data_IF_840874648443
#
_entry.id   IF_840874648443
#
_cell.length_a   1.000
_cell.length_b   1.000
_cell.length_c   1.000
_cell.angle_alpha   90.00
_cell.angle_beta   90.00
_cell.angle_gamma   90.00
#
_symmetry.space_group_name_H-M   'P 1'
#
loop_
_entity.id
_entity.type
_entity.pdbx_description
1 polymer ?
2 non-polymer ?
3 water ?
#
# COMPACT_ATOMS: atom_id res chain seq x y z
N UNK A 33 -24.37 -18.34 -5.00
CA UNK A 33 -23.12 -17.58 -4.61
C UNK A 33 -22.64 -17.76 -3.19
N UNK A 34 -21.34 -17.64 -3.05
CA UNK A 34 -20.70 -17.67 -1.77
C UNK A 34 -19.96 -16.39 -1.50
N UNK A 35 -19.60 -16.18 -0.25
CA UNK A 35 -19.08 -14.87 0.16
C UNK A 35 -17.89 -15.02 1.08
N UNK A 36 -17.20 -13.93 1.31
CA UNK A 36 -16.04 -13.98 2.20
C UNK A 36 -15.65 -12.56 2.55
N UNK A 37 -15.19 -12.35 3.78
CA UNK A 37 -14.95 -10.97 4.26
C UNK A 37 -13.51 -10.79 4.71
N UNK A 38 -12.83 -9.73 4.27
CA UNK A 38 -11.51 -9.45 4.80
C UNK A 38 -11.53 -8.05 5.49
N UNK A 39 -11.05 -7.96 6.73
CA UNK A 39 -10.80 -6.64 7.30
C UNK A 39 -9.36 -6.35 7.10
N UNK A 40 -9.10 -5.31 6.33
CA UNK A 40 -7.75 -4.83 6.13
C UNK A 40 -7.35 -3.77 7.13
N UNK A 41 -6.51 -4.11 8.09
CA UNK A 41 -6.28 -3.21 9.25
C UNK A 41 -4.92 -2.57 9.01
N UNK A 42 -4.95 -1.46 8.31
CA UNK A 42 -3.76 -0.71 7.91
C UNK A 42 -3.42 0.29 8.98
N UNK A 43 -2.27 0.91 8.80
CA UNK A 43 -1.64 1.73 9.81
C UNK A 43 -2.55 2.89 10.19
N UNK A 44 -3.25 3.50 9.26
CA UNK A 44 -4.04 4.67 9.67
C UNK A 44 -5.50 4.51 9.33
N UNK A 45 -5.95 3.35 8.86
CA UNK A 45 -7.30 3.18 8.47
C UNK A 45 -7.59 1.72 8.40
N UNK A 46 -8.79 1.29 8.86
CA UNK A 46 -9.28 -0.09 8.63
C UNK A 46 -10.33 -0.08 7.53
N UNK A 47 -10.26 -1.08 6.67
CA UNK A 47 -11.17 -1.24 5.52
C UNK A 47 -11.81 -2.60 5.54
N UNK A 48 -13.08 -2.70 5.16
CA UNK A 48 -13.73 -4.01 5.08
C UNK A 48 -14.03 -4.33 3.60
N UNK A 49 -13.62 -5.49 3.11
CA UNK A 49 -14.06 -5.93 1.78
C UNK A 49 -14.90 -7.20 1.88
N UNK A 50 -16.05 -7.22 1.18
CA UNK A 50 -16.90 -8.42 1.09
C UNK A 50 -16.77 -8.88 -0.36
N UNK A 51 -16.33 -10.15 -0.59
CA UNK A 51 -16.16 -10.75 -1.92
C UNK A 51 -17.29 -11.74 -2.14
N UNK A 52 -17.59 -12.04 -3.41
CA UNK A 52 -18.71 -12.88 -3.77
C UNK A 52 -18.19 -13.78 -4.94
N UNK A 53 -18.73 -14.97 -5.07
CA UNK A 53 -18.30 -15.84 -6.20
C UNK A 53 -19.30 -16.98 -6.32
N UNK A 54 -19.43 -17.55 -7.55
CA UNK A 54 -20.37 -18.67 -7.74
C UNK A 54 -19.89 -19.93 -7.01
N UNK A 55 -20.79 -20.54 -6.24
CA UNK A 55 -20.50 -21.76 -5.52
C UNK A 55 -20.05 -22.84 -6.53
N UNK A 56 -20.76 -22.91 -7.66
CA UNK A 56 -20.52 -23.89 -8.73
C UNK A 56 -19.25 -23.82 -9.63
N UNK A 57 -18.47 -22.76 -9.60
CA UNK A 57 -17.19 -22.70 -10.36
C UNK A 57 -16.16 -21.78 -9.63
N UNK A 58 -15.97 -22.04 -8.33
CA UNK A 58 -15.16 -21.19 -7.47
C UNK A 58 -13.61 -21.24 -7.63
N UNK A 59 -13.09 -22.31 -8.26
CA UNK A 59 -11.61 -22.46 -8.51
C UNK A 59 -11.10 -21.90 -9.86
N UNK A 60 -12.00 -21.31 -10.65
CA UNK A 60 -11.61 -20.61 -11.90
C UNK A 60 -10.88 -19.31 -11.52
N UNK A 61 -9.86 -18.96 -12.30
CA UNK A 61 -9.18 -17.67 -12.13
C UNK A 61 -10.13 -16.49 -12.48
N UNK A 62 -9.89 -15.33 -11.84
CA UNK A 62 -10.74 -14.15 -12.00
C UNK A 62 -12.20 -14.24 -11.52
N UNK A 63 -12.65 -15.40 -11.04
CA UNK A 63 -14.05 -15.59 -10.71
C UNK A 63 -14.49 -14.78 -9.48
N UNK A 64 -13.71 -14.76 -8.40
CA UNK A 64 -14.13 -14.11 -7.17
C UNK A 64 -14.13 -12.59 -7.46
N UNK A 65 -15.14 -11.87 -6.95
CA UNK A 65 -15.19 -10.40 -7.13
C UNK A 65 -15.64 -9.65 -5.91
N UNK A 66 -15.35 -8.34 -5.88
CA UNK A 66 -15.79 -7.48 -4.78
C UNK A 66 -17.28 -7.20 -4.85
N UNK A 67 -18.00 -7.51 -3.76
CA UNK A 67 -19.44 -7.31 -3.66
C UNK A 67 -19.66 -5.94 -2.99
N UNK A 68 -19.01 -5.68 -1.86
CA UNK A 68 -19.20 -4.40 -1.25
C UNK A 68 -17.97 -4.08 -0.41
N UNK A 69 -17.91 -2.83 0.07
CA UNK A 69 -16.90 -2.47 1.04
C UNK A 69 -17.39 -1.47 2.08
N UNK A 70 -16.56 -1.27 3.10
CA UNK A 70 -16.90 -0.31 4.18
C UNK A 70 -15.62 0.30 4.78
N UNK A 71 -15.59 1.62 4.97
CA UNK A 71 -14.48 2.27 5.63
C UNK A 71 -14.76 2.57 7.07
N UNK A 72 -13.86 2.12 7.92
CA UNK A 72 -14.00 2.38 9.35
C UNK A 72 -13.60 3.82 9.64
N UNK A 73 -14.46 4.54 10.39
CA UNK A 73 -14.15 5.90 10.89
C UNK A 73 -12.93 5.90 11.85
N UNK A 74 -12.16 6.97 11.88
CA UNK A 74 -11.10 7.11 12.90
C UNK A 74 -9.84 6.38 12.43
N UNK A 75 -8.90 6.16 13.33
CA UNK A 75 -7.59 5.66 12.95
C UNK A 75 -7.51 4.13 12.82
N UNK A 76 -6.30 3.62 12.65
CA UNK A 76 -6.07 2.19 12.44
C UNK A 76 -6.08 1.54 13.80
N UNK A 77 -6.14 0.22 13.80
CA UNK A 77 -6.24 -0.51 15.10
C UNK A 77 -5.00 -0.27 16.02
N UNK A 78 -3.80 -0.16 15.44
CA UNK A 78 -2.60 0.21 16.24
C UNK A 78 -2.69 1.56 17.00
N UNK A 79 -3.56 2.44 16.54
CA UNK A 79 -3.77 3.73 17.21
C UNK A 79 -4.41 3.58 18.56
N UNK A 80 -4.90 2.40 18.87
CA UNK A 80 -5.61 2.18 20.13
C UNK A 80 -4.75 1.39 21.08
N UNK A 81 -3.43 1.49 20.86
CA UNK A 81 -2.42 0.77 21.60
C UNK A 81 -2.60 0.99 23.09
N UNK A 82 -3.09 2.18 23.48
CA UNK A 82 -3.30 2.51 24.89
C UNK A 82 -4.74 2.49 25.40
N UNK A 83 -5.71 2.20 24.52
CA UNK A 83 -7.08 1.95 24.91
C UNK A 83 -7.66 0.80 24.04
N UNK A 84 -7.15 -0.47 24.22
CA UNK A 84 -7.32 -1.53 23.19
C UNK A 84 -8.81 -1.94 23.00
N UNK A 85 -9.68 -1.72 23.99
CA UNK A 85 -11.11 -2.03 23.79
C UNK A 85 -11.72 -1.23 22.63
N UNK A 86 -11.28 0.02 22.48
CA UNK A 86 -11.73 0.82 21.34
C UNK A 86 -11.39 0.20 19.99
N UNK A 87 -10.35 -0.69 19.89
CA UNK A 87 -10.04 -1.24 18.58
C UNK A 87 -11.14 -2.23 18.09
N UNK A 88 -11.59 -3.15 18.94
CA UNK A 88 -12.76 -3.99 18.61
C UNK A 88 -14.00 -3.17 18.34
N UNK A 89 -14.22 -2.15 19.14
CA UNK A 89 -15.40 -1.31 18.96
C UNK A 89 -15.41 -0.57 17.60
N UNK A 90 -14.25 -0.04 17.18
CA UNK A 90 -14.19 0.75 15.94
C UNK A 90 -14.78 -0.01 14.75
N UNK A 91 -14.78 -1.34 14.81
CA UNK A 91 -15.28 -2.20 13.73
C UNK A 91 -16.78 -2.48 13.64
N UNK A 92 -17.57 -2.03 14.65
CA UNK A 92 -18.98 -2.43 14.75
C UNK A 92 -19.84 -1.98 13.57
N UNK A 93 -19.71 -0.72 13.15
CA UNK A 93 -20.60 -0.10 12.14
C UNK A 93 -20.46 -0.89 10.80
N UNK A 94 -19.20 -1.10 10.37
CA UNK A 94 -18.93 -1.93 9.20
C UNK A 94 -19.34 -3.39 9.35
N UNK A 95 -19.02 -4.02 10.48
CA UNK A 95 -19.64 -5.32 10.76
C UNK A 95 -21.17 -5.33 10.61
N UNK A 96 -21.86 -4.27 11.09
CA UNK A 96 -23.32 -4.14 10.93
C UNK A 96 -23.68 -4.14 9.46
N UNK A 97 -22.86 -3.43 8.68
CA UNK A 97 -23.06 -3.39 7.23
C UNK A 97 -22.84 -4.76 6.58
N UNK A 98 -21.79 -5.45 6.99
CA UNK A 98 -21.58 -6.82 6.48
C UNK A 98 -22.77 -7.74 6.74
N UNK A 99 -23.46 -7.57 7.89
CA UNK A 99 -24.68 -8.33 8.10
C UNK A 99 -25.74 -8.02 7.05
N UNK A 100 -25.84 -6.77 6.61
CA UNK A 100 -26.85 -6.40 5.58
C UNK A 100 -26.34 -6.86 4.20
N UNK A 101 -25.03 -6.75 3.95
CA UNK A 101 -24.48 -7.06 2.63
C UNK A 101 -24.51 -8.56 2.36
N UNK A 102 -24.30 -9.38 3.40
CA UNK A 102 -24.26 -10.83 3.17
C UNK A 102 -25.65 -11.42 3.49
N UNK A 103 -26.26 -12.16 2.56
CA UNK A 103 -27.64 -12.61 2.88
C UNK A 103 -27.65 -13.44 4.17
N UNK A 104 -28.74 -13.33 4.97
CA UNK A 104 -28.83 -13.99 6.29
C UNK A 104 -28.38 -15.45 6.32
N UNK A 105 -28.95 -16.24 5.43
CA UNK A 105 -28.75 -17.68 5.49
C UNK A 105 -27.35 -18.08 5.01
N UNK A 106 -26.53 -17.11 4.61
CA UNK A 106 -25.12 -17.43 4.42
C UNK A 106 -24.12 -16.84 5.39
N UNK A 107 -24.59 -16.27 6.51
CA UNK A 107 -23.68 -15.70 7.47
C UNK A 107 -22.78 -16.79 8.01
N UNK A 108 -23.43 -17.85 8.48
CA UNK A 108 -22.83 -19.02 9.11
C UNK A 108 -21.63 -19.53 8.32
N UNK A 109 -21.75 -19.55 7.00
CA UNK A 109 -20.82 -20.29 6.17
C UNK A 109 -19.77 -19.36 5.59
N UNK A 110 -19.84 -18.07 5.94
CA UNK A 110 -19.05 -17.04 5.26
C UNK A 110 -17.84 -16.76 6.14
N UNK A 111 -16.63 -17.12 5.66
CA UNK A 111 -15.43 -16.83 6.43
C UNK A 111 -15.15 -15.34 6.61
N UNK A 112 -14.77 -14.98 7.83
CA UNK A 112 -14.30 -13.62 8.16
C UNK A 112 -12.82 -13.64 8.66
N UNK A 113 -11.99 -12.87 7.98
CA UNK A 113 -10.54 -12.72 8.32
C UNK A 113 -10.24 -11.25 8.60
N UNK A 114 -9.29 -11.00 9.51
CA UNK A 114 -8.73 -9.66 9.72
C UNK A 114 -7.22 -9.86 9.57
N UNK A 115 -6.68 -9.09 8.68
CA UNK A 115 -5.24 -9.02 8.50
C UNK A 115 -4.75 -7.64 8.79
N UNK A 116 -3.68 -7.55 9.61
CA UNK A 116 -3.12 -6.21 10.00
C UNK A 116 -1.78 -6.08 9.35
N UNK A 117 -1.35 -4.85 9.14
CA UNK A 117 -0.14 -4.71 8.35
C UNK A 117 0.91 -3.88 9.09
N UNK A 118 1.50 -2.88 8.45
CA UNK A 118 2.66 -2.27 9.01
C UNK A 118 2.47 -1.51 10.32
N UNK A 119 1.28 -0.97 10.56
CA UNK A 119 1.06 -0.30 11.79
C UNK A 119 1.15 -1.29 12.94
N UNK A 120 0.58 -2.46 12.72
CA UNK A 120 0.67 -3.46 13.77
C UNK A 120 2.05 -4.09 13.84
N UNK A 121 2.79 -4.19 12.69
CA UNK A 121 4.14 -4.68 12.74
C UNK A 121 4.99 -3.73 13.57
N UNK A 122 4.95 -2.43 13.20
CA UNK A 122 5.55 -1.37 14.08
C UNK A 122 5.18 -1.49 15.57
N UNK A 123 3.88 -1.61 15.88
CA UNK A 123 3.41 -1.63 17.29
C UNK A 123 4.01 -2.86 17.92
N UNK A 124 4.10 -3.95 17.16
CA UNK A 124 4.79 -5.15 17.64
C UNK A 124 6.21 -4.99 18.03
N UNK A 125 6.94 -4.14 17.30
CA UNK A 125 8.32 -3.92 17.59
C UNK A 125 8.62 -2.99 18.76
N UNK A 126 7.64 -2.14 19.08
CA UNK A 126 7.81 -1.16 20.14
C UNK A 126 7.07 -1.62 21.41
N UNK A 127 5.97 -2.34 21.22
CA UNK A 127 5.18 -2.78 22.38
C UNK A 127 4.44 -4.07 22.10
N UNK A 128 5.16 -5.19 22.19
CA UNK A 128 4.43 -6.44 21.90
C UNK A 128 3.26 -6.72 22.88
N UNK A 129 3.31 -6.26 24.13
CA UNK A 129 2.13 -6.47 25.00
C UNK A 129 0.89 -5.66 24.55
N UNK A 130 1.06 -4.39 24.20
CA UNK A 130 -0.05 -3.62 23.64
C UNK A 130 -0.53 -4.24 22.31
N UNK A 131 0.40 -4.75 21.50
CA UNK A 131 -0.01 -5.38 20.25
C UNK A 131 -0.96 -6.56 20.49
N UNK A 132 -0.66 -7.39 21.51
CA UNK A 132 -1.44 -8.55 21.76
C UNK A 132 -2.81 -8.18 22.39
N UNK A 133 -2.85 -7.20 23.30
CA UNK A 133 -4.11 -6.63 23.71
C UNK A 133 -5.00 -6.08 22.62
N UNK A 134 -4.43 -5.30 21.68
CA UNK A 134 -5.18 -4.87 20.50
C UNK A 134 -5.77 -6.04 19.75
N UNK A 135 -4.97 -7.07 19.46
CA UNK A 135 -5.48 -8.21 18.70
C UNK A 135 -6.50 -9.02 19.50
N UNK A 136 -6.31 -9.12 20.80
CA UNK A 136 -7.35 -9.76 21.65
C UNK A 136 -8.70 -9.01 21.60
N UNK A 137 -8.63 -7.68 21.71
CA UNK A 137 -9.83 -6.85 21.66
C UNK A 137 -10.55 -7.06 20.34
N UNK A 138 -9.82 -7.02 19.20
CA UNK A 138 -10.50 -7.13 17.90
C UNK A 138 -11.08 -8.54 17.77
N UNK A 139 -10.35 -9.53 18.30
CA UNK A 139 -10.80 -10.93 18.28
C UNK A 139 -12.09 -11.04 19.06
N UNK A 140 -12.11 -10.45 20.26
CA UNK A 140 -13.30 -10.33 21.07
C UNK A 140 -14.55 -9.97 20.29
N UNK A 141 -14.46 -8.86 19.56
CA UNK A 141 -15.55 -8.27 18.81
C UNK A 141 -15.95 -9.19 17.68
N UNK A 142 -14.98 -9.64 16.88
CA UNK A 142 -15.29 -10.44 15.70
C UNK A 142 -16.00 -11.77 16.00
N UNK A 143 -15.53 -12.49 17.03
CA UNK A 143 -16.01 -13.84 17.34
C UNK A 143 -17.50 -13.87 17.77
N UNK A 144 -18.04 -12.71 18.15
CA UNK A 144 -19.50 -12.64 18.45
C UNK A 144 -20.41 -12.27 17.26
N UNK A 145 -19.84 -12.05 16.07
CA UNK A 145 -20.67 -11.89 14.88
C UNK A 145 -20.94 -13.31 14.39
N UNK A 146 -22.04 -13.53 13.66
CA UNK A 146 -22.45 -14.89 13.27
C UNK A 146 -21.70 -15.39 11.98
N UNK A 147 -20.57 -14.80 11.68
CA UNK A 147 -19.74 -15.22 10.50
C UNK A 147 -18.77 -16.29 10.95
N UNK A 148 -18.24 -17.04 10.01
CA UNK A 148 -17.22 -18.00 10.37
C UNK A 148 -15.88 -17.25 10.49
N UNK A 149 -15.71 -16.74 11.72
CA UNK A 149 -14.53 -15.99 12.12
C UNK A 149 -13.30 -16.91 12.13
N UNK A 150 -12.32 -16.59 11.30
CA UNK A 150 -11.11 -17.40 11.21
C UNK A 150 -9.82 -16.74 11.78
N UNK A 151 -9.88 -15.61 12.51
CA UNK A 151 -8.65 -15.12 13.07
C UNK A 151 -8.18 -13.76 12.58
N UNK A 152 -7.42 -13.13 13.48
CA UNK A 152 -6.88 -11.78 13.30
C UNK A 152 -5.37 -12.06 13.30
N UNK A 153 -4.64 -11.63 12.27
CA UNK A 153 -3.26 -12.02 12.22
C UNK A 153 -2.57 -10.80 11.64
N UNK A 154 -1.29 -10.71 11.91
CA UNK A 154 -0.44 -9.66 11.38
C UNK A 154 0.22 -10.33 10.18
N UNK A 155 0.09 -9.72 9.02
CA UNK A 155 0.88 -10.14 7.84
C UNK A 155 2.32 -9.74 7.94
N UNK A 156 3.23 -10.60 7.49
CA UNK A 156 4.61 -10.18 7.34
C UNK A 156 4.60 -9.21 6.15
N UNK A 157 5.78 -8.64 5.85
CA UNK A 157 6.01 -7.72 4.77
C UNK A 157 6.01 -8.49 3.47
N UNK A 158 6.64 -9.65 3.45
CA UNK A 158 6.47 -10.58 2.32
C UNK A 158 5.06 -10.96 2.01
N UNK A 159 4.22 -11.30 3.03
CA UNK A 159 2.85 -11.65 2.71
C UNK A 159 2.15 -10.48 2.01
N UNK A 160 2.27 -9.28 2.62
CA UNK A 160 1.63 -8.08 2.14
C UNK A 160 1.96 -7.85 0.66
N UNK A 161 3.24 -7.88 0.30
CA UNK A 161 3.63 -7.72 -1.11
C UNK A 161 3.09 -8.83 -1.99
N UNK A 162 3.28 -10.08 -1.52
CA UNK A 162 2.90 -11.20 -2.34
C UNK A 162 1.39 -11.26 -2.60
N UNK A 163 0.60 -10.96 -1.57
CA UNK A 163 -0.82 -11.06 -1.77
C UNK A 163 -1.37 -9.96 -2.68
N UNK A 164 -0.85 -8.74 -2.61
CA UNK A 164 -1.23 -7.68 -3.61
C UNK A 164 -0.89 -8.14 -5.06
N UNK A 165 0.30 -8.69 -5.28
CA UNK A 165 0.67 -9.29 -6.61
C UNK A 165 -0.33 -10.38 -7.07
N UNK A 166 -0.75 -11.25 -6.12
CA UNK A 166 -1.75 -12.27 -6.43
C UNK A 166 -3.03 -11.59 -6.86
N UNK A 167 -3.46 -10.59 -6.07
CA UNK A 167 -4.71 -9.94 -6.30
C UNK A 167 -4.73 -9.36 -7.70
N UNK A 168 -3.66 -8.62 -8.08
CA UNK A 168 -3.61 -7.94 -9.36
C UNK A 168 -3.73 -8.94 -10.48
N UNK A 169 -2.88 -9.98 -10.40
CA UNK A 169 -2.78 -10.94 -11.50
C UNK A 169 -3.98 -11.85 -11.57
N UNK A 170 -4.63 -12.14 -10.43
CA UNK A 170 -5.90 -12.88 -10.48
C UNK A 170 -7.01 -12.07 -11.17
N UNK A 171 -7.13 -10.80 -10.84
CA UNK A 171 -8.29 -10.05 -11.32
C UNK A 171 -8.07 -9.74 -12.77
N UNK A 172 -6.80 -9.60 -13.14
CA UNK A 172 -6.53 -9.27 -14.56
C UNK A 172 -6.23 -10.50 -15.39
N UNK A 173 -6.56 -11.67 -14.84
CA UNK A 173 -6.58 -12.93 -15.58
C UNK A 173 -5.24 -13.33 -16.21
N UNK A 174 -4.12 -13.03 -15.53
CA UNK A 174 -2.79 -13.38 -16.07
C UNK A 174 -2.35 -14.84 -15.78
N UNK A 175 -3.21 -15.60 -15.09
CA UNK A 175 -2.92 -17.00 -14.84
C UNK A 175 -3.61 -17.90 -15.90
N UNK A 176 -3.99 -17.34 -17.05
CA UNK A 176 -4.79 -18.09 -18.04
C UNK A 176 -3.72 -18.61 -19.02
N UNK A 177 -3.91 -19.83 -19.52
CA UNK A 177 -3.06 -20.33 -20.58
C UNK A 177 -3.70 -19.88 -21.88
N UNK A 178 -3.04 -18.96 -22.60
CA UNK A 178 -3.63 -18.30 -23.71
C UNK A 178 -3.35 -19.01 -25.00
N UNK A 179 -4.39 -19.11 -25.83
CA UNK A 179 -4.23 -19.63 -27.16
C UNK A 179 -5.21 -20.73 -27.40
N UNK A 180 -4.86 -21.65 -28.30
CA UNK A 180 -5.79 -22.74 -28.52
C UNK A 180 -5.01 -23.86 -29.20
N UNK A 181 -5.60 -25.05 -29.35
CA UNK A 181 -4.92 -26.18 -29.99
C UNK A 181 -4.52 -25.82 -31.45
N UNK A 182 -3.34 -26.18 -31.97
CA UNK A 182 -2.06 -26.04 -31.44
C UNK A 182 -1.62 -24.68 -32.03
N UNK A 183 -1.98 -23.62 -31.34
CA UNK A 183 -1.38 -22.29 -31.49
C UNK A 183 -1.42 -21.70 -30.08
N UNK A 184 -0.56 -22.23 -29.24
CA UNK A 184 -0.52 -21.74 -27.90
C UNK A 184 0.39 -20.54 -27.86
N UNK A 185 0.03 -19.57 -27.03
CA UNK A 185 0.98 -18.48 -26.88
C UNK A 185 2.27 -18.87 -26.17
N UNK A 186 3.37 -18.45 -26.81
CA UNK A 186 4.74 -18.69 -26.32
C UNK A 186 5.59 -17.39 -26.20
N UNK A 187 6.32 -17.20 -25.07
CA UNK A 187 6.36 -17.98 -23.83
C UNK A 187 5.10 -17.72 -22.99
N UNK A 188 5.02 -18.31 -21.80
CA UNK A 188 3.91 -18.07 -20.84
C UNK A 188 3.50 -16.59 -20.75
N UNK A 189 2.19 -16.31 -20.63
CA UNK A 189 1.69 -14.96 -20.22
C UNK A 189 2.51 -14.22 -19.09
N UNK A 190 3.03 -13.03 -19.40
CA UNK A 190 3.76 -12.19 -18.47
C UNK A 190 2.83 -11.79 -17.32
N UNK A 191 3.38 -11.54 -16.15
CA UNK A 191 2.56 -11.16 -15.00
C UNK A 191 2.73 -9.69 -14.67
N UNK A 192 1.83 -9.12 -13.87
CA UNK A 192 1.97 -7.70 -13.52
C UNK A 192 2.82 -7.57 -12.25
N UNK A 193 3.91 -6.74 -12.24
CA UNK A 193 4.59 -6.32 -10.96
C UNK A 193 3.58 -5.49 -10.14
N UNK A 194 3.77 -5.39 -8.81
CA UNK A 194 2.88 -4.69 -7.95
C UNK A 194 3.73 -3.73 -7.08
N UNK A 195 3.31 -2.46 -7.01
CA UNK A 195 3.88 -1.49 -6.02
C UNK A 195 2.76 -0.92 -5.22
N UNK A 196 2.88 -0.99 -3.89
CA UNK A 196 1.79 -0.80 -3.03
C UNK A 196 2.37 0.27 -2.06
N UNK A 197 1.73 1.42 -1.99
CA UNK A 197 2.27 2.44 -1.01
C UNK A 197 1.24 2.55 0.10
N UNK A 198 1.48 2.00 1.28
CA UNK A 198 0.45 2.14 2.38
C UNK A 198 0.90 3.32 3.27
N UNK A 199 0.39 3.39 4.49
CA UNK A 199 0.63 4.53 5.39
C UNK A 199 1.94 4.36 6.15
N UNK A 200 2.40 3.12 6.34
CA UNK A 200 3.63 2.89 7.14
C UNK A 200 4.71 2.01 6.45
N UNK A 201 4.39 1.43 5.29
CA UNK A 201 5.41 0.68 4.45
C UNK A 201 5.07 0.76 3.03
N UNK A 202 6.04 0.39 2.16
CA UNK A 202 5.71 0.24 0.80
C UNK A 202 6.39 -1.07 0.24
N UNK A 203 5.74 -1.71 -0.75
CA UNK A 203 6.11 -3.06 -1.17
C UNK A 203 6.32 -2.93 -2.67
N UNK A 204 7.34 -3.63 -3.19
CA UNK A 204 7.44 -3.91 -4.59
C UNK A 204 7.63 -5.47 -4.78
N UNK A 205 6.95 -6.04 -5.80
CA UNK A 205 6.84 -7.47 -5.99
C UNK A 205 6.68 -7.66 -7.47
N UNK A 206 7.53 -8.50 -8.04
CA UNK A 206 7.42 -8.84 -9.48
C UNK A 206 8.07 -10.19 -9.76
N UNK A 207 7.59 -10.84 -10.83
CA UNK A 207 8.19 -12.03 -11.37
C UNK A 207 9.58 -11.74 -11.97
N UNK A 208 10.60 -12.52 -11.64
CA UNK A 208 11.92 -12.19 -12.18
C UNK A 208 12.64 -13.46 -12.68
N UNK A 209 13.52 -13.34 -13.68
CA UNK A 209 14.35 -14.48 -14.01
C UNK A 209 15.79 -14.38 -13.43
N UNK A 210 16.07 -13.36 -12.63
CA UNK A 210 17.40 -13.20 -11.99
C UNK A 210 17.62 -14.16 -10.80
N UNK A 211 18.85 -14.70 -10.65
CA UNK A 211 19.07 -15.51 -9.41
C UNK A 211 18.85 -14.65 -8.13
N UNK A 212 18.30 -15.28 -7.08
CA UNK A 212 18.12 -14.66 -5.76
C UNK A 212 19.48 -14.52 -5.05
N UNK A 213 19.70 -13.40 -4.34
CA UNK A 213 20.98 -13.21 -3.67
C UNK A 213 20.64 -12.98 -2.21
N UNK A 214 19.35 -12.99 -1.91
CA UNK A 214 18.88 -12.84 -0.59
C UNK A 214 17.60 -13.69 -0.50
N UNK A 215 17.62 -14.73 0.34
CA UNK A 215 16.41 -15.58 0.48
C UNK A 215 15.16 -14.94 1.15
N UNK A 216 15.35 -13.93 2.03
CA UNK A 216 14.26 -13.09 2.49
C UNK A 216 13.45 -12.43 1.38
N UNK A 217 14.05 -12.20 0.20
CA UNK A 217 13.38 -11.52 -0.89
C UNK A 217 12.85 -12.54 -1.94
N UNK A 218 13.16 -13.84 -1.81
CA UNK A 218 12.73 -14.88 -2.73
C UNK A 218 11.36 -15.52 -2.48
N UNK A 219 10.53 -15.56 -3.54
CA UNK A 219 9.20 -16.14 -3.50
C UNK A 219 8.96 -17.20 -4.58
N UNK A 220 8.36 -18.35 -4.21
CA UNK A 220 7.97 -19.39 -5.24
C UNK A 220 6.54 -19.78 -5.06
N UNK A 221 5.77 -19.49 -6.07
CA UNK A 221 4.33 -19.75 -6.08
C UNK A 221 3.98 -20.81 -7.06
N UNK A 222 3.00 -21.63 -6.66
CA UNK A 222 2.50 -22.64 -7.55
C UNK A 222 1.02 -22.28 -7.75
N UNK A 223 0.67 -21.85 -8.96
CA UNK A 223 -0.67 -21.37 -9.31
C UNK A 223 -1.10 -22.03 -10.61
N UNK A 224 -2.21 -22.76 -10.55
CA UNK A 224 -2.81 -23.48 -11.68
C UNK A 224 -1.75 -24.29 -12.42
N UNK A 225 -1.03 -25.16 -11.69
CA UNK A 225 0.03 -26.01 -12.25
C UNK A 225 1.28 -25.29 -12.72
N UNK A 226 1.36 -23.95 -12.61
CA UNK A 226 2.57 -23.18 -13.00
C UNK A 226 3.45 -22.66 -11.85
N UNK A 227 4.78 -22.66 -12.14
CA UNK A 227 5.74 -22.14 -11.21
C UNK A 227 6.02 -20.64 -11.44
N UNK A 228 5.82 -19.78 -10.42
CA UNK A 228 6.19 -18.36 -10.54
C UNK A 228 7.33 -18.00 -9.56
N UNK A 229 8.45 -17.55 -10.11
CA UNK A 229 9.62 -17.11 -9.28
C UNK A 229 9.47 -15.61 -9.14
N UNK A 230 9.42 -15.10 -7.91
CA UNK A 230 8.97 -13.74 -7.67
C UNK A 230 9.94 -13.13 -6.67
N UNK A 231 10.26 -11.87 -6.88
CA UNK A 231 11.03 -11.08 -5.94
C UNK A 231 10.01 -10.28 -5.12
N UNK A 232 10.26 -10.10 -3.83
CA UNK A 232 9.41 -9.13 -3.10
C UNK A 232 10.22 -8.48 -1.97
N UNK A 233 9.90 -7.21 -1.68
CA UNK A 233 10.53 -6.57 -0.54
C UNK A 233 9.56 -5.51 0.02
N UNK A 234 9.51 -5.42 1.34
CA UNK A 234 8.62 -4.43 1.98
C UNK A 234 9.58 -3.47 2.66
N UNK A 235 9.49 -2.19 2.36
CA UNK A 235 10.27 -1.16 3.14
C UNK A 235 9.53 -0.57 4.35
N UNK A 236 9.91 -0.99 5.54
CA UNK A 236 9.14 -0.57 6.73
C UNK A 236 9.54 0.92 6.94
N UNK A 237 8.60 1.78 7.41
CA UNK A 237 8.87 3.21 7.68
C UNK A 237 8.93 3.96 6.35
N UNK A 238 8.64 3.31 5.20
CA UNK A 238 8.63 4.05 3.96
C UNK A 238 7.19 4.17 3.42
N UNK A 239 6.19 4.02 4.29
CA UNK A 239 4.85 4.44 3.90
C UNK A 239 4.67 5.96 3.91
N UNK A 240 3.65 6.41 3.19
CA UNK A 240 3.31 7.78 3.00
C UNK A 240 3.28 8.57 4.36
N UNK A 241 2.60 8.09 5.39
CA UNK A 241 2.51 8.87 6.65
C UNK A 241 3.79 8.85 7.37
N UNK A 242 4.50 7.70 7.40
CA UNK A 242 5.86 7.69 8.06
C UNK A 242 6.92 8.54 7.30
N UNK A 243 6.86 8.58 5.98
CA UNK A 243 7.71 9.44 5.13
C UNK A 243 7.45 10.91 5.49
N UNK A 244 6.19 11.26 5.69
CA UNK A 244 5.89 12.67 6.00
C UNK A 244 6.43 13.04 7.38
N UNK A 245 6.37 12.10 8.33
CA UNK A 245 6.86 12.41 9.69
C UNK A 245 8.42 12.55 9.63
N UNK A 246 9.06 11.69 8.83
CA UNK A 246 10.54 11.79 8.70
C UNK A 246 10.96 13.07 7.99
N UNK A 247 10.23 13.44 6.94
CA UNK A 247 10.44 14.75 6.29
C UNK A 247 10.26 15.94 7.21
N UNK A 248 9.28 15.87 8.10
CA UNK A 248 9.03 16.92 9.06
C UNK A 248 10.17 17.01 10.11
N UNK A 249 10.64 15.88 10.64
CA UNK A 249 11.81 15.89 11.53
C UNK A 249 13.09 16.45 10.81
N UNK A 250 13.33 16.06 9.55
CA UNK A 250 14.53 16.62 8.89
C UNK A 250 14.37 18.09 8.50
N UNK A 251 13.14 18.53 8.17
CA UNK A 251 12.91 19.95 7.81
C UNK A 251 13.17 20.82 9.03
N UNK A 252 12.68 20.33 10.18
CA UNK A 252 12.95 20.97 11.49
C UNK A 252 14.42 21.05 11.91
N UNK A 253 15.17 19.99 11.66
CA UNK A 253 16.60 20.00 11.99
C UNK A 253 17.46 20.92 11.12
N UNK A 254 17.24 20.87 9.81
CA UNK A 254 18.10 21.45 8.81
C UNK A 254 17.66 22.89 8.52
N UNK A 255 16.34 23.11 8.38
CA UNK A 255 15.83 24.40 7.87
C UNK A 255 14.99 25.26 8.79
N UNK A 256 14.30 24.67 9.76
CA UNK A 256 13.23 25.45 10.45
C UNK A 256 12.18 26.12 9.49
N UNK A 257 11.95 25.53 8.33
CA UNK A 257 10.80 25.84 7.48
C UNK A 257 10.59 24.55 6.71
N UNK A 258 9.45 24.34 6.10
CA UNK A 258 9.26 23.11 5.33
C UNK A 258 9.29 23.44 3.83
N UNK A 259 10.41 23.11 3.14
CA UNK A 259 10.51 23.41 1.72
C UNK A 259 9.40 22.76 0.93
N UNK A 260 8.87 21.60 1.36
CA UNK A 260 7.83 20.86 0.61
C UNK A 260 6.42 21.40 0.81
N UNK A 261 6.25 22.23 1.83
CA UNK A 261 4.99 22.89 2.07
C UNK A 261 4.90 24.20 1.28
N UNK A 262 3.66 24.59 0.89
CA UNK A 262 3.47 25.73 0.06
C UNK A 262 3.67 27.01 0.83
N UNK A 263 4.26 27.99 0.16
CA UNK A 263 4.45 29.32 0.71
C UNK A 263 3.07 29.93 1.11
N UNK A 264 2.96 30.42 2.35
CA UNK A 264 1.67 30.97 2.88
C UNK A 264 0.84 29.93 3.63
N UNK A 265 1.37 28.72 3.72
CA UNK A 265 0.85 27.68 4.62
C UNK A 265 1.75 27.55 5.87
N UNK A 266 1.17 27.60 7.06
CA UNK A 266 1.89 27.24 8.29
C UNK A 266 1.05 26.51 9.32
N UNK A 267 1.70 25.79 10.23
CA UNK A 267 0.96 25.06 11.24
C UNK A 267 1.73 24.86 12.53
N UNK A 268 1.05 24.41 13.58
CA UNK A 268 1.66 24.09 14.87
C UNK A 268 2.10 22.62 14.87
N UNK A 269 3.40 22.39 14.80
CA UNK A 269 3.85 20.99 14.74
C UNK A 269 3.96 20.48 16.17
N UNK A 270 3.37 19.31 16.40
CA UNK A 270 3.41 18.69 17.71
C UNK A 270 4.62 17.74 17.73
N UNK A 271 5.66 18.06 18.50
CA UNK A 271 6.87 17.25 18.47
C UNK A 271 6.66 15.83 19.02
N UNK A 272 5.67 15.66 19.90
CA UNK A 272 5.24 14.32 20.39
C UNK A 272 4.98 13.39 19.20
N UNK A 273 4.17 13.82 18.25
CA UNK A 273 3.85 13.02 17.07
C UNK A 273 5.10 12.62 16.30
N UNK A 274 5.99 13.59 16.11
CA UNK A 274 7.11 13.40 15.22
C UNK A 274 8.06 12.38 15.81
N UNK A 275 8.41 12.60 17.07
CA UNK A 275 9.50 11.87 17.65
C UNK A 275 9.07 10.63 18.42
N UNK A 276 7.79 10.33 18.46
CA UNK A 276 7.36 9.10 19.11
C UNK A 276 7.34 7.92 18.11
N UNK A 277 7.35 8.22 16.81
CA UNK A 277 7.29 7.19 15.85
C UNK A 277 8.60 6.38 15.89
N UNK A 278 8.53 5.03 15.88
CA UNK A 278 9.78 4.30 15.73
C UNK A 278 10.56 4.64 14.44
N UNK A 279 9.90 5.27 13.45
CA UNK A 279 10.51 5.63 12.16
C UNK A 279 11.40 6.89 12.18
N UNK A 280 11.34 7.68 13.25
CA UNK A 280 12.14 8.89 13.27
C UNK A 280 13.25 8.81 14.35
N UNK A 281 13.30 7.68 15.07
CA UNK A 281 14.26 7.47 16.19
C UNK A 281 15.63 7.59 15.50
N UNK A 282 16.47 8.49 16.00
CA UNK A 282 17.60 8.99 15.23
C UNK A 282 17.24 10.31 14.56
N UNK A 283 16.62 11.22 15.34
CA UNK A 283 16.34 12.64 14.96
C UNK A 283 15.73 13.36 16.17
N UNK A 292 7.11 21.20 23.41
CA UNK A 292 6.22 20.27 22.73
C UNK A 292 5.68 20.73 21.34
N UNK A 293 5.73 22.03 21.04
CA UNK A 293 5.15 22.56 19.78
C UNK A 293 6.06 23.57 19.08
N UNK A 294 6.15 23.53 17.74
CA UNK A 294 6.85 24.58 16.98
C UNK A 294 6.07 25.00 15.73
N UNK A 295 5.91 26.31 15.57
CA UNK A 295 5.37 26.91 14.35
C UNK A 295 6.28 26.54 13.16
N UNK A 296 5.70 26.13 12.01
CA UNK A 296 6.47 25.76 10.82
C UNK A 296 5.76 26.19 9.55
N UNK A 297 6.49 26.87 8.66
CA UNK A 297 5.90 27.44 7.45
C UNK A 297 6.45 26.79 6.24
N UNK A 298 5.61 26.72 5.21
CA UNK A 298 6.01 26.23 3.89
C UNK A 298 6.80 27.29 3.13
N UNK A 299 7.69 26.86 2.25
CA UNK A 299 8.38 27.85 1.38
C UNK A 299 8.26 27.57 -0.14
N UNK A 300 7.51 26.55 -0.56
CA UNK A 300 7.34 26.22 -2.02
C UNK A 300 8.69 26.14 -2.75
N UNK A 301 9.61 25.37 -2.18
CA UNK A 301 10.96 25.27 -2.72
C UNK A 301 11.14 23.81 -3.20
N UNK A 302 10.82 23.56 -4.46
CA UNK A 302 10.98 22.25 -5.06
C UNK A 302 12.39 21.62 -4.97
N UNK A 303 13.45 22.40 -5.17
CA UNK A 303 14.86 21.90 -5.10
C UNK A 303 15.16 21.48 -3.67
N UNK A 304 14.75 22.29 -2.70
CA UNK A 304 15.09 21.91 -1.35
C UNK A 304 14.18 20.82 -0.87
N UNK A 305 12.95 20.81 -1.40
CA UNK A 305 12.05 19.68 -1.11
C UNK A 305 12.65 18.37 -1.64
N UNK A 306 13.13 18.43 -2.88
CA UNK A 306 13.77 17.27 -3.48
C UNK A 306 15.00 16.83 -2.67
N UNK A 307 15.82 17.79 -2.20
CA UNK A 307 16.96 17.47 -1.29
C UNK A 307 16.59 16.71 -0.03
N UNK A 308 15.54 17.17 0.67
CA UNK A 308 15.02 16.48 1.85
C UNK A 308 14.63 15.08 1.48
N UNK A 309 13.80 14.93 0.46
CA UNK A 309 13.34 13.62 0.05
C UNK A 309 14.45 12.64 -0.32
N UNK A 310 15.40 13.11 -1.13
CA UNK A 310 16.35 12.18 -1.66
C UNK A 310 17.21 11.60 -0.53
N UNK A 311 17.29 12.34 0.59
CA UNK A 311 18.00 11.87 1.80
C UNK A 311 17.40 10.65 2.48
N UNK A 312 16.09 10.41 2.27
CA UNK A 312 15.48 9.15 2.69
C UNK A 312 16.12 7.91 2.05
N UNK A 313 16.84 8.02 0.91
CA UNK A 313 17.24 6.80 0.22
C UNK A 313 18.72 6.68 0.21
N UNK A 314 19.23 5.81 1.07
CA UNK A 314 20.67 5.60 1.13
C UNK A 314 21.13 4.66 0.00
N UNK A 315 21.90 5.20 -0.95
CA UNK A 315 22.36 4.44 -2.09
C UNK A 315 23.87 4.36 -2.02
N UNK A 316 24.49 4.54 -0.87
CA UNK A 316 25.93 4.66 -0.91
C UNK A 316 26.61 3.29 -0.87
N UNK A 317 25.89 2.21 -0.54
CA UNK A 317 26.57 0.92 -0.56
C UNK A 317 25.67 -0.25 -0.86
N UNK A 318 26.27 -1.22 -1.51
CA UNK A 318 25.50 -2.33 -1.98
C UNK A 318 26.40 -3.55 -1.88
N UNK A 319 26.04 -4.49 -0.99
CA UNK A 319 26.89 -5.68 -0.81
C UNK A 319 26.42 -6.78 -1.73
N UNK A 320 25.44 -6.50 -2.58
CA UNK A 320 24.94 -7.51 -3.52
C UNK A 320 25.42 -7.12 -4.87
N UNK A 321 25.02 -7.85 -5.90
CA UNK A 321 25.48 -7.43 -7.22
C UNK A 321 24.71 -6.14 -7.69
N UNK A 322 23.45 -5.97 -7.26
CA UNK A 322 22.66 -4.74 -7.44
C UNK A 322 21.66 -4.56 -6.34
N UNK A 323 21.33 -3.31 -6.06
CA UNK A 323 20.48 -2.94 -4.92
C UNK A 323 19.40 -2.00 -5.35
N UNK A 324 18.33 -1.92 -4.56
CA UNK A 324 17.44 -0.81 -4.77
C UNK A 324 18.05 0.34 -3.95
N UNK A 325 17.76 0.38 -2.64
CA UNK A 325 18.42 1.39 -1.76
C UNK A 325 18.49 0.75 -0.36
N UNK A 326 19.19 1.42 0.54
CA UNK A 326 19.48 0.91 1.88
C UNK A 326 20.14 -0.46 1.88
N UNK A 327 21.01 -0.74 0.87
CA UNK A 327 21.76 -2.01 0.79
C UNK A 327 20.84 -3.19 0.48
N UNK A 328 19.61 -2.92 0.11
CA UNK A 328 18.69 -4.02 -0.17
C UNK A 328 18.92 -4.63 -1.58
N UNK A 329 19.15 -5.95 -1.70
CA UNK A 329 19.22 -6.62 -3.06
C UNK A 329 17.95 -6.43 -3.88
N UNK A 330 18.10 -6.03 -5.16
CA UNK A 330 16.95 -6.04 -6.05
C UNK A 330 17.43 -6.22 -7.47
N UNK A 331 16.89 -7.21 -8.20
CA UNK A 331 17.16 -7.38 -9.62
C UNK A 331 16.58 -6.25 -10.45
N UNK A 332 17.08 -6.04 -11.70
CA UNK A 332 16.53 -4.98 -12.55
C UNK A 332 15.00 -5.15 -12.65
N UNK A 333 14.23 -4.07 -12.48
CA UNK A 333 12.76 -4.14 -12.65
C UNK A 333 12.46 -4.51 -14.09
N UNK A 334 11.42 -5.32 -14.27
CA UNK A 334 11.08 -5.76 -15.61
C UNK A 334 9.59 -6.12 -15.68
N UNK A 335 9.02 -6.09 -16.88
CA UNK A 335 7.59 -6.34 -17.20
C UNK A 335 6.70 -5.15 -16.88
N UNK A 336 5.39 -5.37 -17.01
CA UNK A 336 4.40 -4.37 -16.66
C UNK A 336 4.29 -4.33 -15.12
N UNK A 337 3.86 -3.17 -14.60
CA UNK A 337 3.67 -2.94 -13.18
C UNK A 337 2.31 -2.25 -13.00
N UNK A 338 1.63 -2.53 -11.88
CA UNK A 338 0.49 -1.73 -11.45
C UNK A 338 0.89 -1.10 -10.09
N UNK A 339 0.64 0.23 -9.93
CA UNK A 339 1.00 0.96 -8.74
C UNK A 339 -0.32 1.46 -8.16
N UNK A 340 -0.61 1.09 -6.89
CA UNK A 340 -1.98 1.21 -6.41
C UNK A 340 -1.91 1.92 -5.09
N UNK A 341 -3.00 1.86 -4.33
CA UNK A 341 -3.17 2.65 -3.07
C UNK A 341 -2.66 4.09 -3.25
N UNK A 342 -1.75 4.58 -2.40
CA UNK A 342 -1.43 5.99 -2.42
C UNK A 342 -0.63 6.40 -3.69
N UNK A 343 -0.04 5.46 -4.41
CA UNK A 343 0.51 5.82 -5.74
C UNK A 343 -0.60 6.34 -6.66
N UNK A 344 -1.76 5.69 -6.60
CA UNK A 344 -2.82 6.05 -7.49
C UNK A 344 -3.38 7.45 -7.15
N UNK A 345 -3.68 7.67 -5.86
CA UNK A 345 -4.41 8.87 -5.46
C UNK A 345 -3.48 10.07 -5.65
N UNK A 346 -2.18 9.89 -5.52
CA UNK A 346 -1.28 11.06 -5.63
C UNK A 346 -1.12 11.44 -7.13
N UNK A 347 -1.11 10.43 -7.99
CA UNK A 347 -0.97 10.68 -9.41
C UNK A 347 -2.24 11.27 -9.96
N UNK A 348 -3.35 10.82 -9.42
CA UNK A 348 -4.65 11.37 -9.79
C UNK A 348 -4.79 12.83 -9.38
N UNK A 349 -4.20 13.20 -8.25
CA UNK A 349 -4.13 14.63 -7.85
C UNK A 349 -3.35 15.43 -8.92
N UNK A 350 -2.24 14.86 -9.38
CA UNK A 350 -1.43 15.59 -10.34
C UNK A 350 -2.16 15.79 -11.69
N UNK A 351 -2.78 14.70 -12.17
CA UNK A 351 -3.39 14.69 -13.51
C UNK A 351 -4.72 15.47 -13.47
N UNK A 352 -5.44 15.39 -12.34
CA UNK A 352 -6.80 15.92 -12.25
C UNK A 352 -6.81 17.33 -11.75
N UNK A 353 -6.31 17.54 -10.53
CA UNK A 353 -6.30 18.85 -9.94
C UNK A 353 -5.24 19.76 -10.57
N UNK A 354 -4.02 19.25 -10.75
CA UNK A 354 -2.95 20.08 -11.35
C UNK A 354 -3.05 20.11 -12.89
N UNK A 355 -3.67 19.08 -13.49
CA UNK A 355 -3.89 19.01 -14.93
C UNK A 355 -2.60 18.74 -15.71
N UNK A 356 -1.69 17.98 -15.10
CA UNK A 356 -0.43 17.68 -15.71
C UNK A 356 -0.32 16.22 -16.18
N UNK A 357 0.26 15.99 -17.38
CA UNK A 357 0.52 14.61 -17.78
C UNK A 357 1.65 13.98 -16.95
N UNK A 358 1.50 12.71 -16.59
CA UNK A 358 2.57 11.97 -15.92
C UNK A 358 2.91 10.69 -16.75
N UNK A 359 2.88 10.81 -18.05
CA UNK A 359 3.19 9.68 -18.90
C UNK A 359 4.63 9.20 -18.87
N UNK A 360 5.59 10.10 -18.73
CA UNK A 360 7.00 9.74 -18.69
C UNK A 360 7.59 10.05 -17.30
N UNK A 361 8.76 9.46 -16.97
CA UNK A 361 9.39 9.76 -15.67
C UNK A 361 9.66 11.24 -15.64
N UNK A 362 10.06 11.77 -16.80
CA UNK A 362 10.30 13.19 -16.87
C UNK A 362 9.07 14.08 -16.70
N UNK A 363 7.91 13.66 -17.21
CA UNK A 363 6.70 14.44 -16.99
C UNK A 363 6.30 14.33 -15.51
N UNK A 364 6.47 13.14 -14.94
CA UNK A 364 6.37 12.93 -13.52
C UNK A 364 7.22 13.90 -12.68
N UNK A 365 8.53 13.89 -12.95
CA UNK A 365 9.46 14.86 -12.33
C UNK A 365 8.97 16.33 -12.49
N UNK A 366 8.70 16.80 -13.73
CA UNK A 366 8.22 18.20 -13.95
C UNK A 366 6.89 18.42 -13.21
N UNK A 367 6.02 17.41 -13.14
CA UNK A 367 4.72 17.56 -12.43
C UNK A 367 4.97 17.81 -10.95
N UNK A 368 5.95 17.10 -10.40
CA UNK A 368 6.28 17.33 -9.00
C UNK A 368 6.87 18.74 -8.68
N UNK A 369 7.69 19.25 -9.57
CA UNK A 369 8.27 20.55 -9.33
C UNK A 369 7.19 21.61 -9.42
N UNK A 370 6.40 21.55 -10.51
CA UNK A 370 5.38 22.54 -10.67
C UNK A 370 4.46 22.52 -9.43
N UNK A 371 4.03 21.34 -8.93
CA UNK A 371 3.20 21.27 -7.71
C UNK A 371 3.89 21.87 -6.47
N UNK A 372 5.12 21.44 -6.22
CA UNK A 372 5.88 21.95 -5.05
C UNK A 372 6.08 23.45 -5.05
N UNK A 373 6.20 24.03 -6.25
CA UNK A 373 6.40 25.47 -6.43
C UNK A 373 5.15 26.33 -6.27
N UNK A 374 3.95 25.73 -6.23
CA UNK A 374 2.74 26.51 -6.07
C UNK A 374 2.72 27.13 -4.68
N UNK A 375 2.25 28.35 -4.59
CA UNK A 375 1.97 28.91 -3.28
C UNK A 375 0.62 28.34 -2.75
N UNK A 376 0.35 28.58 -1.48
CA UNK A 376 -0.90 28.14 -0.88
C UNK A 376 -2.09 28.69 -1.70
N UNK A 377 -2.03 29.97 -2.05
CA UNK A 377 -3.15 30.62 -2.77
C UNK A 377 -3.27 30.08 -4.22
N UNK A 378 -2.16 29.70 -4.82
CA UNK A 378 -2.22 29.14 -6.17
C UNK A 378 -2.86 27.77 -6.18
N UNK A 379 -2.60 27.03 -5.11
CA UNK A 379 -3.17 25.71 -4.88
C UNK A 379 -4.67 25.85 -4.71
N UNK A 380 -5.09 26.69 -3.77
CA UNK A 380 -6.51 27.03 -3.61
C UNK A 380 -7.22 27.60 -4.86
N UNK A 381 -6.52 28.37 -5.69
CA UNK A 381 -7.12 28.86 -6.95
C UNK A 381 -7.56 27.77 -7.95
N UNK A 382 -6.94 26.58 -7.91
CA UNK A 382 -7.36 25.46 -8.73
C UNK A 382 -8.60 24.76 -8.21
N UNK A 383 -9.23 25.32 -7.16
CA UNK A 383 -10.46 24.80 -6.54
C UNK A 383 -10.32 23.31 -6.32
N UNK A 384 -9.37 22.92 -5.46
CA UNK A 384 -9.15 21.51 -5.28
C UNK A 384 -10.17 20.81 -4.36
N UNK A 385 -11.07 21.52 -3.70
CA UNK A 385 -11.95 20.78 -2.79
C UNK A 385 -11.41 20.81 -1.37
N UNK A 386 -12.21 20.32 -0.42
CA UNK A 386 -11.85 20.28 1.03
C UNK A 386 -10.90 19.11 1.29
N UNK A 387 -9.67 19.32 0.91
CA UNK A 387 -8.72 18.24 1.03
C UNK A 387 -7.97 18.59 2.31
N UNK A 388 -8.08 17.76 3.34
CA UNK A 388 -7.48 18.05 4.66
C UNK A 388 -5.93 17.99 4.54
N UNK A 389 -5.43 17.19 3.60
CA UNK A 389 -3.97 17.06 3.47
C UNK A 389 -3.34 17.75 2.24
N UNK A 390 -3.97 18.81 1.75
CA UNK A 390 -3.52 19.58 0.61
C UNK A 390 -2.03 20.04 0.63
N UNK A 391 -1.55 20.55 1.79
CA UNK A 391 -0.12 20.89 2.01
C UNK A 391 0.87 19.75 1.84
N UNK A 392 0.42 18.50 1.91
CA UNK A 392 1.36 17.41 1.76
C UNK A 392 1.41 16.78 0.39
N UNK A 393 0.61 17.25 -0.56
CA UNK A 393 0.68 16.50 -1.91
C UNK A 393 2.04 16.58 -2.54
N UNK A 394 2.65 17.75 -2.41
CA UNK A 394 3.97 17.96 -3.00
C UNK A 394 5.01 16.95 -2.44
N UNK A 395 5.08 16.85 -1.11
CA UNK A 395 6.01 15.88 -0.48
C UNK A 395 5.77 14.41 -0.96
N UNK A 396 4.51 13.99 -0.93
CA UNK A 396 4.15 12.60 -1.33
C UNK A 396 4.52 12.40 -2.83
N UNK A 397 4.25 13.43 -3.65
CA UNK A 397 4.45 13.26 -5.07
C UNK A 397 5.95 13.14 -5.34
N UNK A 398 6.71 14.02 -4.69
CA UNK A 398 8.18 14.00 -4.70
C UNK A 398 8.68 12.68 -4.11
N UNK A 399 8.09 12.17 -3.01
CA UNK A 399 8.57 10.92 -2.50
C UNK A 399 8.40 9.82 -3.58
N UNK A 400 7.24 9.82 -4.25
CA UNK A 400 6.98 8.77 -5.29
C UNK A 400 7.94 8.82 -6.42
N UNK A 401 8.24 10.03 -6.88
CA UNK A 401 9.13 10.12 -7.95
C UNK A 401 10.53 9.66 -7.58
N UNK A 402 11.06 10.10 -6.43
CA UNK A 402 12.36 9.60 -5.91
C UNK A 402 12.35 8.08 -5.70
N UNK A 403 11.25 7.54 -5.15
CA UNK A 403 11.23 6.13 -4.83
C UNK A 403 11.45 5.31 -6.12
N UNK A 404 10.70 5.67 -7.17
CA UNK A 404 10.70 4.94 -8.45
C UNK A 404 12.00 5.12 -9.16
N UNK A 405 12.54 6.34 -9.21
CA UNK A 405 13.80 6.57 -10.05
C UNK A 405 15.01 6.31 -9.17
N UNK A 406 15.16 7.05 -8.08
CA UNK A 406 16.39 6.82 -7.24
C UNK A 406 16.35 5.47 -6.48
N UNK A 407 15.20 5.08 -5.91
CA UNK A 407 15.13 3.81 -5.19
C UNK A 407 15.07 2.55 -6.06
N UNK A 408 14.09 2.47 -6.96
CA UNK A 408 13.82 1.18 -7.58
C UNK A 408 14.51 1.19 -8.93
N UNK A 409 15.09 2.32 -9.36
CA UNK A 409 15.80 2.44 -10.72
C UNK A 409 14.93 2.12 -11.96
N UNK A 410 13.65 2.48 -11.92
CA UNK A 410 12.89 2.66 -13.20
C UNK A 410 13.62 3.69 -14.01
N UNK A 411 13.62 3.61 -15.35
CA UNK A 411 13.95 4.73 -16.19
C UNK A 411 12.75 4.91 -17.14
N UNK A 412 12.90 5.73 -18.16
CA UNK A 412 11.83 6.03 -19.12
C UNK A 412 11.26 4.77 -19.76
N UNK A 413 12.15 3.88 -20.18
CA UNK A 413 11.78 2.64 -20.83
C UNK A 413 10.98 1.70 -19.89
N UNK A 414 11.43 1.50 -18.66
CA UNK A 414 10.77 0.55 -17.80
C UNK A 414 9.50 1.16 -17.13
N UNK A 415 9.54 2.44 -16.75
CA UNK A 415 8.36 3.25 -16.34
C UNK A 415 7.25 3.38 -17.40
N UNK A 416 7.57 3.33 -18.70
CA UNK A 416 6.53 3.23 -19.70
C UNK A 416 5.51 2.09 -19.41
N UNK A 417 5.91 1.07 -18.65
CA UNK A 417 5.05 -0.10 -18.43
C UNK A 417 4.36 -0.06 -17.10
N UNK A 418 4.47 1.06 -16.37
CA UNK A 418 3.82 1.23 -15.09
C UNK A 418 2.44 1.82 -15.41
N UNK A 419 1.40 1.26 -14.84
CA UNK A 419 0.11 1.96 -14.87
C UNK A 419 -0.29 2.24 -13.43
N UNK A 420 -0.92 3.38 -13.23
CA UNK A 420 -1.48 3.78 -11.95
C UNK A 420 -2.93 3.46 -11.96
N UNK A 421 -3.33 2.50 -11.14
CA UNK A 421 -4.69 2.01 -11.19
C UNK A 421 -5.07 1.61 -9.73
N UNK A 422 -6.31 1.86 -9.33
CA UNK A 422 -6.76 1.42 -8.00
C UNK A 422 -7.74 0.23 -8.05
N UNK A 423 -8.46 0.07 -9.17
CA UNK A 423 -9.48 -1.00 -9.34
C UNK A 423 -9.16 -1.89 -10.55
N UNK A 424 -9.59 -3.13 -10.47
CA UNK A 424 -9.51 -3.98 -11.65
C UNK A 424 -10.74 -4.84 -11.59
N UNK A 425 -11.45 -4.97 -12.70
CA UNK A 425 -12.70 -5.75 -12.76
C UNK A 425 -13.61 -5.37 -11.54
N UNK A 426 -13.77 -4.05 -11.34
CA UNK A 426 -14.60 -3.47 -10.24
C UNK A 426 -14.18 -3.91 -8.81
N UNK A 427 -12.97 -4.40 -8.67
CA UNK A 427 -12.46 -4.80 -7.36
C UNK A 427 -11.29 -3.91 -6.96
N UNK A 428 -11.33 -3.36 -5.74
CA UNK A 428 -10.15 -2.68 -5.16
C UNK A 428 -8.92 -3.59 -5.24
N UNK A 429 -7.85 -3.04 -5.76
CA UNK A 429 -6.58 -3.77 -5.79
C UNK A 429 -5.82 -3.58 -4.45
N UNK A 430 -5.43 -4.66 -3.80
CA UNK A 430 -4.66 -4.55 -2.56
C UNK A 430 -4.35 -5.95 -2.22
N UNK A 431 -3.90 -6.19 -1.01
CA UNK A 431 -3.48 -7.53 -0.64
C UNK A 431 -4.68 -8.33 -0.14
N UNK A 432 -5.79 -7.67 0.23
CA UNK A 432 -6.97 -8.41 0.78
C UNK A 432 -7.51 -9.62 0.03
N UNK A 433 -7.72 -9.50 -1.27
CA UNK A 433 -8.28 -10.59 -2.05
C UNK A 433 -7.35 -11.79 -2.10
N UNK A 434 -6.08 -11.57 -2.49
CA UNK A 434 -5.15 -12.67 -2.58
C UNK A 434 -4.98 -13.40 -1.23
N UNK A 435 -4.96 -12.62 -0.16
CA UNK A 435 -5.02 -13.16 1.23
C UNK A 435 -6.22 -14.14 1.44
N UNK A 436 -7.42 -13.66 1.11
CA UNK A 436 -8.60 -14.49 1.30
C UNK A 436 -8.53 -15.72 0.41
N UNK A 437 -8.09 -15.52 -0.82
CA UNK A 437 -7.95 -16.62 -1.78
C UNK A 437 -6.99 -17.70 -1.32
N UNK A 438 -5.92 -17.30 -0.60
CA UNK A 438 -4.95 -18.26 -0.09
C UNK A 438 -5.55 -18.93 1.16
N UNK A 439 -5.98 -18.16 2.17
CA UNK A 439 -6.69 -18.79 3.34
C UNK A 439 -7.91 -19.63 3.01
N UNK A 440 -8.64 -19.27 1.96
CA UNK A 440 -9.83 -20.04 1.61
C UNK A 440 -9.50 -21.15 0.67
N UNK A 441 -8.25 -21.23 0.22
CA UNK A 441 -7.86 -22.27 -0.75
C UNK A 441 -8.66 -22.27 -2.05
N UNK A 442 -8.95 -21.07 -2.57
CA UNK A 442 -9.62 -20.93 -3.89
C UNK A 442 -8.73 -21.00 -5.13
N UNK A 443 -7.40 -20.93 -4.98
CA UNK A 443 -6.53 -21.10 -6.14
C UNK A 443 -5.91 -22.49 -6.09
N UNK A 444 -6.19 -23.32 -7.11
CA UNK A 444 -5.56 -24.61 -7.04
C UNK A 444 -4.07 -24.47 -7.42
N UNK A 445 -3.21 -25.21 -6.71
CA UNK A 445 -1.79 -25.34 -7.03
C UNK A 445 -1.62 -26.11 -8.31
N UNK A 446 -2.57 -26.98 -8.62
CA UNK A 446 -2.57 -27.74 -9.84
C UNK A 446 -3.93 -27.79 -10.54
X LIG B 1 -5.47 8.53 3.20
X LIG B 1 -6.63 8.88 2.92
X LIG B 1 -7.76 7.88 2.97
X LIG B 1 -7.55 6.54 3.34
X LIG B 1 -8.64 5.67 3.35
X LIG B 1 -9.95 6.07 3.00
X LIG B 1 -10.20 7.39 2.63
X LIG B 1 -9.13 8.32 2.60
X LIG B 1 -9.36 9.74 2.20
X LIG B 1 -10.49 10.14 1.89
X LIG B 1 -6.85 10.29 2.51
X LIG B 1 -8.22 10.71 2.16
X LIG B 1 -8.43 12.13 1.78
X LIG B 1 -9.64 12.58 1.39
X LIG B 1 -5.72 11.29 2.48
X LIG B 1 -5.98 12.61 2.10
X LIG B 1 -7.27 13.08 1.73
X LIG B 1 -7.55 14.64 1.32
X LIG B 1 -8.01 14.79 -0.07
X LIG B 1 -6.23 15.39 1.52
X LIG B 1 -8.53 15.22 2.23
X LIG B 1 -4.49 10.80 2.82
X LIG B 1 -3.32 11.50 2.75
X LIG B 1 -2.40 11.31 3.78
X LIG B 1 -1.14 11.97 3.85
X LIG B 1 -0.89 12.84 2.81
X LIG B 1 -1.77 13.05 1.79
X LIG B 1 -1.42 14.00 0.72
X LIG B 1 -3.01 12.37 1.70
X LIG C 1 -9.65 8.54 -0.94
X LIG C 1 -8.43 8.36 -0.79
X LIG C 1 -7.50 9.50 -0.97
X LIG C 1 -8.00 10.75 -1.29
X LIG C 1 -7.12 11.81 -1.44
X LIG C 1 -5.73 11.62 -1.29
X LIG C 1 -5.20 10.37 -0.96
X LIG C 1 -6.03 9.29 -0.79
X LIG C 1 -5.52 7.94 -0.47
X LIG C 1 -4.30 7.73 -0.33
X LIG C 1 -7.92 7.00 -0.46
X LIG C 1 -6.45 6.80 -0.30
X LIG C 1 -5.97 5.42 0.04
X LIG C 1 -4.67 5.07 0.20
X LIG C 1 -8.87 5.83 -0.29
X LIG C 1 -8.34 4.60 0.02
X LIG C 1 -6.99 4.36 0.19
X LIG C 1 -6.56 2.87 0.54
X LIG C 1 -7.79 2.09 0.47
X LIG C 1 -5.95 2.81 1.87
X LIG C 1 -5.57 2.41 -0.48
X LIG C 1 -10.23 5.96 -0.42
X LIG C 1 -10.86 4.77 -0.67
X LIG C 1 -11.59 4.61 -1.85
X LIG C 1 -12.26 3.40 -2.11
X LIG C 1 -12.19 2.36 -1.20
X LIG C 1 -11.47 2.52 -0.01
X LIG C 1 -11.40 1.39 0.97
X LIG C 1 -10.81 3.72 0.25
#
# INVERSE_FOLDING_TARGET
>A
MAHHHHHHVGTGSNDDDDKSPDPTQDVREPPALKYGIVLDAGSSHTSMFVYKWPADKENDTGIVGQHSSCDVQGGGISSYANDPSKAGQSLVRCLEQALRDVPRDRHASTPLYLGATAGMRLLNLTSPEATARVLEAVTQTLTQYPFDFRGARILSGQDEGVFGWVTANYLLENFIKYGWVGRWIRPRKGTLGAMDLGGASTQITFETTSPSEDPGNEVHLRLYGQHYRVYTHSFLCYGRDQILLRLLASALQIHRFHPCWPKGYSTQVLLQEVYQSPCTMGQRPRAFNGSAIVSLSGTSNATLCRDLVSRLFNISSCPFSQCSFNGVFQPPVAGNFIAFSAFYYTVDFLTTVMGLPVGTLKQLEEATEITCNQTWTELQARVPGQKTRLADYCAVAMFIHQLLSRGYHFDERSFREVVFQKKAADTAVGWALGYMLNLTNLIPADLPGLRKGTHFS
>B hetero
1 8E9 O16 C10 C14 C5 C6 C7 C8 C13 C9 O9 C11 C12 C1 N1 C4 C3 C2 S2 OS2 OS1 OS3 N4 C1' C6' C5' C4' C3' C7' C2'
>C hetero
1 8E9 O16 C10 C14 C5 C6 C7 C8 C13 C9 O9 C11 C12 C1 N1 C4 C3 C2 S2 OS2 OS1 OS3 N4 C1' C6' C5' C4' C3' C7' C2'
#
